data_IF_800718259262
#
_entry.id   IF_800718259262
#
_cell.length_a   1.000
_cell.length_b   1.000
_cell.length_c   1.000
_cell.angle_alpha   90.00
_cell.angle_beta   90.00
_cell.angle_gamma   90.00
#
_symmetry.space_group_name_H-M   'P 1'
#
loop_
_entity.id
_entity.type
_entity.pdbx_description
1 polymer ?
#
# COMPACT_ATOMS: atom_id res chain seq x y z
N UNK A 1 31.32 30.19 -93.04
CA UNK A 1 30.48 29.28 -92.39
C UNK A 1 30.33 29.30 -90.85
N UNK A 2 29.35 29.53 -90.68
CA UNK A 2 29.40 29.56 -89.16
C UNK A 2 28.84 28.79 -88.25
N UNK A 3 29.14 28.10 -87.78
CA UNK A 3 27.94 26.87 -86.69
C UNK A 3 27.72 27.43 -85.36
N UNK A 4 26.54 27.93 -85.11
CA UNK A 4 26.28 28.05 -83.90
C UNK A 4 25.82 26.79 -83.28
N UNK A 5 26.47 26.38 -81.96
CA UNK A 5 26.10 25.61 -81.21
C UNK A 5 25.50 25.87 -79.92
N UNK A 6 23.96 25.57 -79.83
CA UNK A 6 22.92 25.46 -78.56
C UNK A 6 22.97 24.94 -77.49
N UNK A 7 23.65 25.45 -76.32
CA UNK A 7 23.76 24.63 -75.57
C UNK A 7 22.52 24.84 -74.60
N UNK A 8 22.09 23.41 -73.76
CA UNK A 8 20.88 23.58 -73.94
C UNK A 8 20.59 23.10 -71.75
N UNK A 9 20.94 24.14 -71.39
CA UNK A 9 20.72 23.86 -69.62
C UNK A 9 19.43 22.84 -69.16
N UNK A 10 19.98 21.76 -68.85
CA UNK A 10 19.25 21.25 -67.80
C UNK A 10 19.07 21.47 -66.42
N UNK A 11 17.67 22.46 -66.05
CA UNK A 11 17.48 22.61 -64.69
C UNK A 11 16.98 21.23 -63.54
N UNK A 12 17.59 21.01 -63.25
CA UNK A 12 17.47 19.68 -62.09
C UNK A 12 16.79 20.40 -60.86
N UNK A 13 15.47 20.02 -60.83
CA UNK A 13 14.73 20.70 -59.87
C UNK A 13 15.08 19.12 -58.73
N UNK A 14 15.33 19.41 -57.42
CA UNK A 14 15.58 19.37 -55.94
C UNK A 14 14.63 18.82 -55.32
N UNK A 15 13.42 18.40 -55.21
CA UNK A 15 12.84 17.98 -54.20
C UNK A 15 13.09 17.60 -52.86
N UNK A 16 13.01 18.42 -52.11
CA UNK A 16 13.44 18.58 -50.82
C UNK A 16 12.10 18.31 -50.39
N UNK A 17 11.68 16.79 -49.64
CA UNK A 17 11.34 16.38 -49.17
C UNK A 17 11.15 16.55 -47.63
N UNK A 18 10.08 17.50 -46.89
CA UNK A 18 10.23 17.67 -45.43
C UNK A 18 9.41 16.77 -45.05
N UNK A 19 10.29 15.84 -43.96
CA UNK A 19 9.74 14.59 -43.24
C UNK A 19 9.17 15.68 -41.75
N UNK A 20 7.99 15.72 -41.70
CA UNK A 20 7.42 16.48 -40.67
C UNK A 20 7.27 15.14 -39.30
N UNK A 21 8.88 15.43 -38.91
CA UNK A 21 8.95 14.61 -37.04
C UNK A 21 7.90 15.24 -35.98
N UNK A 22 6.16 14.52 -36.08
CA UNK A 22 5.84 15.13 -35.31
C UNK A 22 5.91 14.97 -33.79
N UNK A 23 6.38 15.28 -32.91
CA UNK A 23 6.62 15.28 -31.62
C UNK A 23 5.73 14.36 -31.05
N UNK A 24 6.10 12.95 -30.44
CA UNK A 24 5.68 12.20 -29.82
C UNK A 24 4.92 12.43 -28.42
N UNK A 25 3.87 12.64 -28.63
CA UNK A 25 3.21 13.20 -26.98
C UNK A 25 3.65 12.06 -25.58
N UNK A 26 4.83 12.47 -25.11
CA UNK A 26 5.02 11.72 -24.22
C UNK A 26 4.55 11.48 -23.32
N UNK A 27 3.45 10.42 -23.25
CA UNK A 27 2.00 10.22 -22.06
C UNK A 27 3.22 10.34 -20.46
N UNK A 28 3.21 11.15 -19.97
CA UNK A 28 3.38 11.13 -18.67
C UNK A 28 3.17 10.00 -17.59
N UNK A 29 4.41 9.05 -17.18
CA UNK A 29 4.24 8.24 -16.31
C UNK A 29 3.19 8.65 -15.14
N UNK A 30 2.21 7.96 -15.16
CA UNK A 30 0.88 8.02 -14.14
C UNK A 30 1.76 8.31 -12.74
N UNK A 31 2.11 9.42 -11.95
CA UNK A 31 2.82 10.12 -10.91
C UNK A 31 2.10 9.35 -9.99
N UNK A 32 2.38 9.77 -8.74
CA UNK A 32 1.48 8.88 -7.22
C UNK A 32 0.13 9.31 -7.08
N UNK A 33 -0.40 8.37 -7.00
CA UNK A 33 -1.86 8.52 -6.92
C UNK A 33 -2.55 9.72 -6.12
N UNK A 34 -3.73 10.18 -6.08
CA UNK A 34 -4.00 11.25 -5.45
C UNK A 34 -4.30 10.72 -3.86
N UNK A 35 -3.78 11.52 -2.73
CA UNK A 35 -3.80 11.18 -1.38
C UNK A 35 -5.34 10.60 -1.10
N UNK A 36 -6.36 11.45 -0.90
CA UNK A 36 -7.84 10.75 -0.60
C UNK A 36 -8.17 10.09 -1.46
N UNK A 37 -7.92 9.77 -2.96
CA UNK A 37 -8.99 8.69 -3.74
C UNK A 37 -8.12 7.45 -3.08
N UNK A 38 -6.72 7.17 -3.53
CA UNK A 38 -6.15 6.21 -2.95
C UNK A 38 -6.17 5.72 -1.39
N UNK A 39 -5.73 6.41 -0.75
CA UNK A 39 -6.31 6.26 1.11
C UNK A 39 -7.43 5.52 1.18
N UNK A 40 -8.72 6.50 0.71
CA UNK A 40 -9.55 5.93 1.14
C UNK A 40 -10.16 4.52 0.88
N UNK A 41 -9.65 4.15 -0.28
CA UNK A 41 -9.55 2.64 -0.53
C UNK A 41 -8.59 1.61 -0.78
N UNK A 42 -8.21 1.68 0.67
CA UNK A 42 -6.91 1.03 0.78
C UNK A 42 -7.34 -0.48 2.09
N UNK A 43 -7.82 -0.84 1.34
CA UNK A 43 -8.21 -1.94 2.31
C UNK A 43 -7.53 -3.39 2.24
N UNK A 44 -7.09 -3.84 3.74
CA UNK A 44 -5.82 -4.92 4.09
C UNK A 44 -6.55 -5.98 4.46
N UNK A 45 -6.72 -7.28 3.89
CA UNK A 45 -7.03 -8.31 4.67
C UNK A 45 -5.91 -9.17 5.23
N UNK A 46 -5.32 -9.52 6.54
CA UNK A 46 -4.56 -9.86 6.91
C UNK A 46 -4.37 -11.23 7.37
N UNK A 47 -3.47 -11.69 7.20
CA UNK A 47 -3.84 -13.37 7.43
C UNK A 47 -2.04 -13.78 8.01
N UNK A 48 -2.61 -14.64 9.41
CA UNK A 48 -1.53 -14.85 10.02
C UNK A 48 -0.43 -16.18 9.38
N UNK A 49 0.43 -16.13 9.40
CA UNK A 49 1.55 -16.51 8.62
C UNK A 49 2.63 -17.38 9.83
N UNK A 50 2.72 -18.47 9.20
CA UNK A 50 3.76 -19.56 10.17
C UNK A 50 4.79 -18.74 10.13
N UNK A 51 5.73 -18.33 11.53
CA UNK A 51 6.71 -17.60 11.95
C UNK A 51 7.86 -17.99 11.37
N UNK A 52 8.55 -17.36 10.34
CA UNK A 52 9.65 -16.73 9.74
C UNK A 52 10.25 -15.29 10.75
N UNK A 53 11.86 -16.19 10.96
CA UNK A 53 12.51 -15.25 11.56
C UNK A 53 13.58 -14.57 10.13
N UNK A 54 13.84 -13.70 9.96
CA UNK A 54 14.70 -13.01 9.01
C UNK A 54 15.90 -12.76 9.66
N UNK A 55 16.67 -12.38 8.55
CA UNK A 55 18.15 -12.52 9.03
C UNK A 55 18.07 -11.11 10.10
N UNK A 56 19.07 -10.63 11.33
CA UNK A 56 19.14 -9.55 12.32
C UNK A 56 19.27 -8.45 11.21
N UNK A 57 18.27 -7.38 11.16
CA UNK A 57 18.20 -6.12 10.86
C UNK A 57 17.24 -5.07 11.65
N UNK A 58 18.45 -4.02 12.04
CA UNK A 58 17.96 -3.20 12.83
C UNK A 58 18.04 -1.88 11.57
N UNK A 59 16.48 -1.20 11.78
CA UNK A 59 15.97 -0.13 11.27
C UNK A 59 15.72 0.75 12.29
N UNK A 60 16.03 2.64 11.68
CA UNK A 60 15.49 3.69 12.13
C UNK A 60 14.08 4.21 11.35
N UNK A 61 13.40 4.42 11.93
CA UNK A 61 11.71 4.79 11.58
C UNK A 61 11.85 6.43 11.68
N UNK A 62 10.84 6.94 10.96
CA UNK A 62 10.49 8.30 11.69
C UNK A 62 9.07 8.29 10.76
N UNK A 63 8.37 8.67 11.65
CA UNK A 63 6.61 9.37 11.12
C UNK A 63 6.47 10.21 10.09
N UNK A 64 5.64 9.51 8.81
CA UNK A 64 5.76 10.64 7.99
C UNK A 64 4.03 11.32 8.47
N UNK A 65 3.37 10.61 8.88
CA UNK A 65 2.08 11.46 8.90
C UNK A 65 2.04 12.88 9.84
N UNK A 66 1.72 14.09 9.78
CA UNK A 66 1.93 15.06 10.28
C UNK A 66 1.25 14.91 11.62
N UNK A 67 0.27 14.41 12.36
CA UNK A 67 0.08 14.57 13.33
C UNK A 67 0.47 13.95 14.13
N UNK A 68 1.39 12.83 13.84
CA UNK A 68 2.51 12.34 14.57
C UNK A 68 4.10 12.37 14.32
N UNK A 69 4.42 13.55 13.73
CA UNK A 69 5.44 14.43 12.72
C UNK A 69 6.39 14.18 14.22
N UNK A 70 5.99 15.29 15.45
CA UNK A 70 6.47 15.61 16.78
C UNK A 70 7.20 14.06 17.40
N UNK A 71 6.57 12.99 17.04
CA UNK A 71 7.16 11.69 17.84
C UNK A 71 8.59 11.71 17.29
N UNK A 72 9.44 11.11 18.50
CA UNK A 72 10.83 11.10 18.05
C UNK A 72 11.38 9.62 16.87
N UNK A 73 12.52 9.76 16.46
CA UNK A 73 13.09 8.37 15.24
C UNK A 73 12.80 7.95 16.91
N UNK A 74 12.89 6.33 16.26
CA UNK A 74 12.86 5.36 16.87
C UNK A 74 13.87 3.72 16.14
N UNK A 75 14.78 3.30 16.62
CA UNK A 75 15.20 1.73 16.01
C UNK A 75 14.63 1.06 16.77
N UNK A 76 14.35 0.15 15.70
CA UNK A 76 14.08 -0.77 15.71
C UNK A 76 14.44 -2.27 15.28
N UNK A 77 14.54 -3.71 15.64
CA UNK A 77 14.63 -4.72 15.21
C UNK A 77 13.62 -5.86 14.61
N UNK A 78 13.58 -6.05 13.76
CA UNK A 78 12.93 -6.57 13.19
C UNK A 78 12.68 -8.53 13.34
N UNK A 79 11.76 -8.52 14.22
CA UNK A 79 11.23 -10.13 14.66
C UNK A 79 10.82 -10.59 13.78
N UNK A 80 10.49 -11.78 14.20
CA UNK A 80 9.87 -13.37 13.61
C UNK A 80 8.37 -12.46 12.75
N UNK A 81 8.42 -12.81 11.11
CA UNK A 81 6.77 -12.14 10.76
C UNK A 81 5.47 -12.91 11.47
N UNK A 82 4.81 -12.18 11.14
CA UNK A 82 3.83 -12.70 11.73
C UNK A 82 1.92 -12.55 11.14
N UNK A 83 2.04 -11.73 10.01
CA UNK A 83 1.39 -11.54 8.55
C UNK A 83 1.85 -10.99 7.67
N UNK A 84 0.91 -11.31 6.67
CA UNK A 84 1.03 -11.06 5.33
C UNK A 84 -0.43 -10.60 5.18
N UNK A 85 -0.17 -9.10 4.77
CA UNK A 85 -1.76 -8.17 4.53
C UNK A 85 -1.35 -8.28 2.78
N UNK A 86 -2.93 -8.38 2.16
CA UNK A 86 -3.08 -8.22 1.02
C UNK A 86 -4.25 -7.70 0.78
N UNK A 87 -4.31 -6.74 -0.35
CA UNK A 87 -5.27 -5.76 -0.16
C UNK A 87 -6.62 -6.69 -0.99
N UNK A 88 -7.72 -5.94 -0.56
CA UNK A 88 -9.22 -6.46 -0.53
C UNK A 88 -10.50 -5.50 -1.23
N UNK A 89 -11.51 -6.10 -2.19
CA UNK A 89 -12.56 -4.96 -2.36
C UNK A 89 -13.30 -5.38 -1.20
N UNK A 90 -14.66 -4.55 -0.48
CA UNK A 90 -15.30 -5.17 0.10
C UNK A 90 -17.10 -5.14 -0.36
N UNK A 91 -17.82 -6.11 -0.14
CA UNK A 91 -19.00 -5.87 -0.71
C UNK A 91 -18.83 -5.92 -1.97
N UNK A 92 -17.98 -6.06 -2.68
CA UNK A 92 -17.70 -6.36 -4.41
C UNK A 92 -18.02 -4.71 -4.52
N UNK A 93 -17.43 -3.70 -3.58
CA UNK A 93 -16.81 -2.41 -4.90
C UNK A 93 -15.30 -2.24 -5.10
N UNK A 94 -15.45 -2.32 -6.25
CA UNK A 94 -13.92 -2.36 -6.68
C UNK A 94 -13.53 -0.71 -6.66
N UNK A 95 -12.28 -0.77 -6.18
CA UNK A 95 -11.64 0.72 -6.53
C UNK A 95 -12.09 1.18 -7.64
N UNK A 96 -11.96 2.34 -8.11
CA UNK A 96 -12.06 3.25 -9.33
C UNK A 96 -10.62 2.33 -10.17
N UNK A 97 -10.81 3.00 -11.51
CA UNK A 97 -9.97 2.73 -12.50
C UNK A 97 -8.91 3.95 -12.24
N UNK A 98 -7.90 3.64 -11.92
CA UNK A 98 -6.56 4.08 -11.74
C UNK A 98 -5.82 4.26 -10.48
N UNK A 99 -7.04 3.96 -9.61
CA UNK A 99 -6.91 3.79 -8.33
C UNK A 99 -6.46 2.58 -7.87
N UNK A 100 -7.72 1.30 -8.28
CA UNK A 100 -7.30 0.16 -8.23
C UNK A 100 -6.25 -0.54 -9.09
N UNK A 101 -5.48 0.28 -9.89
CA UNK A 101 -4.14 0.04 -10.45
C UNK A 101 -2.66 0.19 -9.56
N UNK A 102 -3.01 0.82 -8.56
CA UNK A 102 -2.05 1.30 -7.49
C UNK A 102 -2.45 0.26 -6.11
N UNK A 103 -3.86 0.04 -5.57
CA UNK A 103 -4.31 -0.54 -4.88
C UNK A 103 -3.60 -2.19 -4.74
N UNK A 104 -4.27 -2.48 -5.61
CA UNK A 104 -4.58 -4.20 -6.26
C UNK A 104 -2.71 -4.76 -6.19
N UNK A 105 -1.47 -3.55 -5.63
CA UNK A 105 -0.65 -4.26 -5.71
C UNK A 105 0.59 -4.00 -4.23
N UNK A 106 -0.67 -3.53 -3.41
CA UNK A 106 0.31 -3.12 -2.23
C UNK A 106 0.02 -4.33 -1.22
N UNK A 107 0.49 -5.33 -1.14
CA UNK A 107 1.36 -6.39 -0.56
C UNK A 107 2.42 -6.06 0.62
N UNK A 108 1.43 -6.34 2.32
CA UNK A 108 2.52 -5.98 3.23
C UNK A 108 3.01 -7.20 4.35
N UNK A 109 4.43 -7.56 4.28
CA UNK A 109 4.85 -8.67 5.08
C UNK A 109 4.80 -8.14 6.23
N UNK A 110 4.08 -7.91 7.55
CA UNK A 110 4.64 -7.70 8.73
C UNK A 110 5.26 -8.53 10.06
N UNK A 111 5.77 -7.77 10.46
CA UNK A 111 7.25 -8.27 11.30
C UNK A 111 7.13 -7.86 12.23
N UNK A 112 7.44 -8.67 13.48
CA UNK A 112 7.23 -8.34 14.86
C UNK A 112 8.23 -6.96 15.03
N UNK A 113 8.19 -6.25 16.14
CA UNK A 113 8.86 -5.50 16.30
C UNK A 113 8.84 -4.58 18.19
N UNK A 114 9.36 -4.45 18.61
CA UNK A 114 9.41 -4.18 19.93
C UNK A 114 10.07 -2.29 20.15
N UNK A 115 9.46 -1.70 21.09
CA UNK A 115 9.40 0.06 20.95
C UNK A 115 9.20 0.26 22.41
N UNK A 116 9.04 1.67 22.81
CA UNK A 116 8.31 2.20 23.42
C UNK A 116 7.29 2.97 23.57
N UNK A 117 6.64 2.77 24.24
CA UNK A 117 5.24 2.98 24.71
C UNK A 117 4.80 4.51 24.19
N UNK A 118 4.28 4.90 23.66
CA UNK A 118 4.01 6.47 23.55
C UNK A 118 2.73 7.25 23.97
N UNK A 119 1.72 6.88 24.58
CA UNK A 119 0.54 6.52 25.16
C UNK A 119 -0.01 7.85 24.36
N UNK A 120 -0.26 7.78 22.73
CA UNK A 120 -1.06 8.69 22.32
C UNK A 120 -2.73 9.12 22.35
N UNK A 121 -3.15 10.13 22.62
CA UNK A 121 -4.66 9.85 22.70
C UNK A 121 -4.90 10.36 20.68
N UNK A 122 -6.43 9.82 20.36
CA UNK A 122 -6.58 9.75 18.92
C UNK A 122 -8.00 9.40 18.99
N UNK A 123 -8.42 10.23 17.92
CA UNK A 123 -9.63 10.42 17.27
C UNK A 123 -9.76 9.59 15.98
N UNK A 124 -10.01 8.29 15.64
CA UNK A 124 -10.06 7.85 14.26
C UNK A 124 -11.61 7.80 13.70
N UNK A 125 -11.44 8.22 12.68
CA UNK A 125 -12.44 8.20 11.78
C UNK A 125 -12.63 7.61 10.53
N UNK A 126 -13.42 6.44 10.07
CA UNK A 126 -13.26 5.74 8.72
C UNK A 126 -13.27 6.55 7.43
N UNK A 127 -11.98 6.55 6.38
CA UNK A 127 -12.37 7.21 5.39
C UNK A 127 -12.94 6.26 3.91
N UNK A 128 -13.21 5.02 4.12
CA UNK A 128 -13.57 4.19 3.39
C UNK A 128 -15.22 4.37 3.30
N UNK A 129 -15.74 4.67 2.33
CA UNK A 129 -16.92 5.18 1.75
C UNK A 129 -17.78 3.75 1.88
N UNK A 130 -17.26 2.56 1.74
CA UNK A 130 -18.79 1.17 2.29
C UNK A 130 -18.35 1.20 3.87
N UNK A 131 -17.83 1.33 4.32
CA UNK A 131 -17.81 1.79 6.00
C UNK A 131 -18.37 2.77 6.54
N UNK A 132 -18.50 3.52 6.06
CA UNK A 132 -18.95 5.04 6.20
C UNK A 132 -20.50 4.76 6.36
N UNK A 133 -21.07 4.20 5.07
CA UNK A 133 -22.60 4.25 4.86
C UNK A 133 -22.96 2.57 6.23
N UNK A 134 -21.79 2.01 6.91
CA UNK A 134 -22.58 1.12 7.57
C UNK A 134 -22.75 1.98 8.90
N UNK A 135 -22.39 3.19 9.03
CA UNK A 135 -23.07 3.91 10.14
C UNK A 135 -21.92 3.92 11.27
N UNK A 136 -20.61 3.24 11.33
CA UNK A 136 -19.86 2.70 12.51
C UNK A 136 -19.36 4.83 12.75
N UNK A 137 -19.46 4.77 14.22
CA UNK A 137 -18.89 6.10 14.52
C UNK A 137 -17.08 6.11 14.85
N UNK A 138 -17.12 7.13 15.15
CA UNK A 138 -15.55 7.22 15.32
C UNK A 138 -14.81 6.92 16.86
N UNK A 139 -13.67 6.48 16.63
CA UNK A 139 -13.18 5.89 17.91
C UNK A 139 -12.64 6.46 18.83
N UNK A 140 -12.29 6.69 19.53
CA UNK A 140 -11.72 7.02 20.86
C UNK A 140 -10.39 6.09 21.21
N UNK A 141 -9.34 6.34 21.32
CA UNK A 141 -8.33 5.32 21.47
C UNK A 141 -7.05 6.23 21.75
N UNK A 142 -6.12 5.00 22.32
CA UNK A 142 -5.02 5.82 22.98
C UNK A 142 -3.86 4.72 22.17
N UNK A 143 -3.17 5.05 21.32
CA UNK A 143 -2.01 5.01 20.52
C UNK A 143 -0.91 4.54 21.90
N UNK A 144 -0.64 3.08 21.72
CA UNK A 144 0.33 2.31 22.89
C UNK A 144 1.79 1.74 22.33
N UNK A 145 2.55 0.91 22.46
CA UNK A 145 3.64 0.80 21.97
C UNK A 145 3.65 0.14 20.78
N UNK A 146 4.58 0.11 20.04
CA UNK A 146 4.71 -0.70 18.42
C UNK A 146 4.68 -1.85 18.88
N UNK A 147 4.16 -2.72 17.85
CA UNK A 147 4.18 -3.97 17.95
C UNK A 147 4.61 -4.70 16.50
N UNK A 148 4.21 -4.58 15.08
CA UNK A 148 4.63 -4.58 14.15
C UNK A 148 5.39 -3.30 13.20
N UNK A 149 5.97 -4.08 12.19
CA UNK A 149 6.57 -3.24 11.05
C UNK A 149 6.15 -3.96 9.60
N UNK A 150 5.63 -3.79 9.03
CA UNK A 150 4.48 -4.03 7.97
C UNK A 150 5.27 -3.26 6.79
N UNK A 151 5.83 -4.12 5.73
CA UNK A 151 6.84 -3.68 5.02
C UNK A 151 6.35 -4.58 3.39
N UNK A 152 6.55 -3.59 2.21
CA UNK A 152 6.16 -4.19 0.64
C UNK A 152 6.72 -5.31 0.27
N UNK A 153 6.19 -6.56 -0.47
CA UNK A 153 6.22 -7.44 -0.85
C UNK A 153 6.16 -7.96 -2.09
N UNK A 154 6.53 -8.54 -3.12
CA UNK A 154 6.28 -9.26 -4.71
C UNK A 154 6.05 -10.75 -3.87
N UNK A 155 4.97 -11.05 -4.72
CA UNK A 155 4.58 -12.52 -4.01
C UNK A 155 4.62 -13.10 -5.91
N UNK A 156 5.24 -14.38 -5.41
CA UNK A 156 5.66 -15.52 -6.59
C UNK A 156 6.57 -15.31 -7.43
N UNK A 157 7.27 -13.53 -7.19
CA UNK A 157 7.87 -13.36 -8.31
C UNK A 157 7.05 -12.15 -9.16
N UNK A 158 5.63 -11.98 -9.27
CA UNK A 158 5.19 -11.20 -9.64
C UNK A 158 5.46 -9.81 -9.32
N UNK A 159 5.99 -8.60 -10.39
CA UNK A 159 6.35 -7.64 -10.12
C UNK A 159 5.19 -6.59 -10.22
N UNK A 160 4.71 -5.23 -9.27
CA UNK A 160 3.53 -4.60 -9.94
C UNK A 160 4.52 -3.64 -11.36
N UNK A 161 3.94 -3.16 -12.40
CA UNK A 161 4.56 -2.20 -13.03
C UNK A 161 5.12 -1.41 -12.94
N UNK A 162 6.53 -0.84 -13.13
CA UNK A 162 7.19 0.21 -13.05
C UNK A 162 6.85 1.44 -12.33
N UNK A 163 5.92 1.85 -12.66
CA UNK A 163 5.20 3.50 -12.18
C UNK A 163 4.45 2.83 -11.41
N UNK A 164 3.80 2.03 -10.77
CA UNK A 164 3.27 1.29 -9.57
C UNK A 164 4.06 0.98 -8.39
N UNK A 165 5.45 0.33 -8.83
CA UNK A 165 6.62 -0.21 -8.42
C UNK A 165 7.51 0.60 -7.24
N UNK A 166 7.18 1.93 -8.20
CA UNK A 166 8.54 3.59 -8.20
C UNK A 166 7.31 3.99 -6.76
N UNK A 167 6.02 4.01 -6.75
CA UNK A 167 5.25 4.01 -5.22
C UNK A 167 5.13 3.33 -4.33
N UNK A 168 4.71 1.81 -4.80
CA UNK A 168 4.34 0.69 -3.39
C UNK A 168 5.50 0.55 -2.79
N UNK A 169 6.90 0.36 -3.16
CA UNK A 169 7.70 0.36 -2.90
C UNK A 169 8.41 0.71 -1.42
N UNK A 170 7.71 1.92 -1.23
CA UNK A 170 8.40 2.45 -0.17
C UNK A 170 6.57 2.79 0.48
N UNK A 171 5.76 1.98 1.08
CA UNK A 171 4.53 1.79 1.31
C UNK A 171 5.26 0.99 2.60
N UNK A 172 5.41 1.45 4.01
CA UNK A 172 5.76 0.85 5.32
C UNK A 172 5.01 1.51 6.15
N UNK A 173 4.34 0.78 6.92
CA UNK A 173 3.72 1.63 8.14
C UNK A 173 4.24 0.51 9.42
N UNK A 174 4.10 1.38 10.70
CA UNK A 174 4.88 0.80 11.88
C UNK A 174 3.09 1.15 12.70
N UNK A 175 3.19 -0.65 13.03
CA UNK A 175 1.47 -0.89 13.86
C UNK A 175 1.62 -0.53 15.32
N UNK A 176 0.95 0.35 15.80
CA UNK A 176 0.76 0.48 17.54
C UNK A 176 -0.23 -0.26 17.92
N UNK A 177 -0.09 -1.42 19.37
CA UNK A 177 -1.13 -1.32 20.30
C UNK A 177 -2.28 -0.23 20.33
N UNK A 178 -3.35 -0.47 20.18
CA UNK A 178 -4.70 0.24 20.72
C UNK A 178 -5.17 -0.21 21.76
N UNK A 179 -5.55 0.87 22.89
CA UNK A 179 -6.68 0.86 23.67
C UNK A 179 -7.82 1.77 23.49
N UNK A 180 -9.02 1.22 22.97
CA UNK A 180 -10.20 1.53 22.72
C UNK A 180 -10.57 2.13 24.08
N UNK A 181 -11.59 3.13 23.62
CA UNK A 181 -12.19 4.18 24.97
C UNK A 181 -14.04 3.79 24.86
N UNK A 182 -14.04 3.62 25.72
CA UNK A 182 -15.51 3.51 25.38
C UNK A 182 -15.96 1.74 25.22
N UNK A 183 -17.38 2.26 24.81
CA UNK A 183 -17.91 0.83 24.58
C UNK A 183 -17.40 0.29 23.53
N UNK A 184 -17.29 -1.16 23.48
CA UNK A 184 -16.64 -1.96 22.11
C UNK A 184 -17.85 -1.27 20.77
N UNK A 185 -17.42 -1.56 19.50
CA UNK A 185 -18.07 -1.37 18.57
C UNK A 185 -18.69 -3.01 18.09
N UNK A 186 -19.94 -2.83 17.79
CA UNK A 186 -20.70 -3.39 17.54
C UNK A 186 -19.67 -4.43 16.22
N UNK A 187 -19.41 -5.56 16.20
CA UNK A 187 -19.32 -6.44 14.94
C UNK A 187 -20.17 -6.08 13.64
N UNK A 188 -19.58 -6.03 12.63
CA UNK A 188 -20.05 -5.58 11.21
C UNK A 188 -19.75 -6.83 10.32
N UNK A 189 -20.60 -7.02 9.55
CA UNK A 189 -20.31 -8.03 8.75
C UNK A 189 -19.57 -7.75 6.78
N UNK A 190 -18.81 -8.01 6.50
CA UNK A 190 -18.24 -8.01 5.46
C UNK A 190 -18.21 -8.99 4.48
N UNK A 191 -18.13 -8.99 3.15
CA UNK A 191 -17.69 -10.26 2.18
C UNK A 191 -16.20 -9.63 1.82
N UNK A 192 -15.17 -10.06 1.60
CA UNK A 192 -13.72 -9.61 1.10
C UNK A 192 -13.82 -10.60 -0.26
N UNK A 193 -13.02 -9.88 -0.89
CA UNK A 193 -12.74 -10.53 -2.10
C UNK A 193 -11.10 -9.65 -2.36
N UNK A 194 -10.39 -10.64 -2.87
CA UNK A 194 -8.70 -10.31 -2.88
C UNK A 194 -8.65 -9.62 -4.63
N UNK A 195 -8.00 -8.58 -4.63
CA UNK A 195 -7.91 -7.45 -5.64
C UNK A 195 -6.33 -7.66 -6.34
N UNK A 196 -5.53 -8.44 -5.19
CA UNK A 196 -4.33 -8.28 -6.06
C UNK A 196 -4.14 -9.65 -7.43
N UNK A 197 -3.43 -9.84 -8.54
CA UNK A 197 -3.79 -10.84 -9.57
C UNK A 197 -3.07 -12.18 -8.82
N UNK A 198 -2.12 -12.02 -8.06
CA UNK A 198 -1.99 -13.37 -7.89
C UNK A 198 -2.68 -14.60 -6.56
N UNK A 199 -3.58 -13.70 -6.53
CA UNK A 199 -4.89 -14.22 -5.29
C UNK A 199 -6.03 -13.82 -5.72
N UNK A 200 -6.42 -13.33 -7.21
CA UNK A 200 -7.77 -13.00 -7.59
C UNK A 200 -8.55 -14.20 -8.04
N UNK A 201 -8.40 -15.32 -7.91
CA UNK A 201 -9.05 -16.62 -8.25
C UNK A 201 -9.79 -17.18 -7.04
N UNK A 202 -9.00 -16.45 -5.73
CA UNK A 202 -9.39 -16.71 -4.12
C UNK A 202 -11.33 -16.67 -4.34
N UNK A 203 -11.65 -17.88 -3.57
CA UNK A 203 -12.83 -17.56 -3.26
C UNK A 203 -13.37 -16.08 -2.15
N UNK A 204 -14.30 -14.76 -2.36
CA UNK A 204 -14.96 -14.07 -1.65
C UNK A 204 -15.03 -14.98 -0.25
N UNK A 205 -14.76 -14.16 0.86
CA UNK A 205 -14.49 -14.67 2.25
C UNK A 205 -15.65 -13.70 3.19
N UNK A 206 -16.71 -14.28 3.38
CA UNK A 206 -17.45 -13.33 4.93
C UNK A 206 -16.75 -13.41 6.46
N UNK A 207 -16.57 -12.10 6.43
CA UNK A 207 -15.91 -12.33 7.89
C UNK A 207 -16.80 -11.29 8.67
N UNK A 208 -16.66 -11.13 9.94
CA UNK A 208 -17.01 -10.05 11.01
C UNK A 208 -16.59 -9.44 11.52
N UNK A 209 -16.16 -7.95 11.02
CA UNK A 209 -14.93 -6.81 12.00
C UNK A 209 -15.37 -6.35 13.38
N UNK A 210 -14.19 -6.86 14.37
CA UNK A 210 -14.74 -6.66 15.38
C UNK A 210 -14.10 -5.55 16.19
N UNK A 211 -13.31 -5.76 17.22
CA UNK A 211 -12.68 -4.38 17.64
C UNK A 211 -11.48 -4.02 16.75
N UNK A 212 -11.29 -2.50 17.14
CA UNK A 212 -9.06 -2.15 16.91
C UNK A 212 -8.77 -2.60 17.92
N UNK A 213 -7.72 -3.02 17.20
CA UNK A 213 -6.20 -3.86 18.03
C UNK A 213 -4.91 -2.90 16.99
N UNK A 214 -5.11 -2.41 16.19
CA UNK A 214 -3.92 -2.07 15.98
C UNK A 214 -3.83 -0.45 14.82
N UNK A 215 -3.61 0.26 15.32
CA UNK A 215 -3.00 1.55 14.37
C UNK A 215 -1.99 1.32 13.32
N UNK A 216 -2.09 1.47 12.47
CA UNK A 216 -0.43 1.30 11.39
C UNK A 216 -0.43 2.51 10.46
N UNK A 217 0.69 2.97 10.87
CA UNK A 217 1.00 4.67 10.35
C UNK A 217 2.08 4.50 9.62
N UNK A 218 2.07 5.37 8.35
CA UNK A 218 3.26 5.37 7.16
C UNK A 218 4.77 5.44 8.09
N UNK A 219 5.80 5.09 8.04
CA UNK A 219 7.05 5.36 8.37
C UNK A 219 8.13 5.77 7.17
N UNK A 220 9.12 6.26 7.36
CA UNK A 220 10.05 6.20 6.11
C UNK A 220 11.58 5.45 7.42
N UNK A 221 12.11 4.38 6.58
CA UNK A 221 13.24 4.06 7.12
C UNK A 221 14.07 4.61 6.39
N UNK A 222 15.06 4.85 7.79
CA UNK A 222 16.62 5.33 7.27
C UNK A 222 17.53 4.94 6.38
N UNK A 223 17.96 5.91 5.26
CA UNK A 223 18.25 5.64 4.06
C UNK A 223 17.50 5.10 2.89
N UNK A 224 15.97 5.07 3.05
CA UNK A 224 14.67 5.34 1.96
C UNK A 224 14.76 6.60 1.30
N UNK A 225 15.10 7.07 0.29
CA UNK A 225 14.62 8.14 -0.07
C UNK A 225 13.55 8.17 -0.42
N UNK A 226 12.21 8.85 -0.07
CA UNK A 226 10.82 8.59 -1.12
C UNK A 226 10.75 10.27 -1.56
N UNK A 227 10.44 10.05 -2.51
CA UNK A 227 9.73 11.71 -3.40
C UNK A 227 9.18 12.23 -3.34
N UNK A 228 9.28 13.42 -3.72
CA UNK A 228 8.24 14.49 -2.76
C UNK A 228 7.15 13.92 -3.40
N UNK A 229 6.27 13.72 -4.30
CA UNK A 229 5.02 13.17 -5.25
C UNK A 229 5.00 12.04 -4.79
N UNK A 230 5.70 10.90 -4.20
CA UNK A 230 4.83 9.63 -3.80
C UNK A 230 4.74 10.03 -1.46
N UNK A 231 5.68 10.94 -1.41
CA UNK A 231 5.28 11.15 0.47
C UNK A 231 3.99 12.12 0.22
N UNK A 232 3.66 12.70 -0.68
CA UNK A 232 2.79 13.51 -0.60
C UNK A 232 1.35 12.45 -0.04
N UNK A 233 1.22 11.59 -1.32
CA UNK A 233 0.42 10.31 -0.61
C UNK A 233 0.57 9.70 0.84
N UNK A 234 1.54 8.68 0.78
CA UNK A 234 2.19 8.11 1.84
C UNK A 234 1.78 9.11 3.42
N UNK A 235 2.38 10.07 3.48
CA UNK A 235 2.14 10.62 5.29
C UNK A 235 0.67 10.51 5.22
N UNK A 236 -0.24 10.44 4.52
CA UNK A 236 -1.76 10.11 4.83
C UNK A 236 -2.53 8.52 5.11
N UNK A 237 -1.40 7.67 4.83
CA UNK A 237 -1.76 6.16 4.95
C UNK A 237 -2.02 5.67 6.29
N UNK A 238 -2.86 5.65 6.66
CA UNK A 238 -3.37 5.06 8.22
C UNK A 238 -4.31 4.18 7.92
N UNK A 239 -4.17 3.11 8.93
CA UNK A 239 -5.00 1.72 8.73
C UNK A 239 -5.25 1.44 10.07
N UNK A 240 -6.59 1.56 10.15
CA UNK A 240 -7.09 0.46 11.52
C UNK A 240 -6.73 -0.60 11.47
N UNK A 241 -6.02 -1.44 12.18
CA UNK A 241 -6.56 -3.46 12.28
C UNK A 241 -7.31 -3.62 12.93
N UNK A 242 -8.67 -3.96 12.62
CA UNK A 242 -9.92 -4.52 13.41
C UNK A 242 -9.12 -6.32 12.98
N UNK A 243 -9.55 -6.94 14.34
CA UNK A 243 -9.58 -8.20 14.25
C UNK A 243 -11.30 -8.88 13.38
N UNK A 244 -11.25 -9.81 12.98
CA UNK A 244 -12.16 -10.37 12.39
C UNK A 244 -12.28 -11.76 12.27
N UNK A 245 -13.40 -12.21 12.56
CA UNK A 245 -13.80 -14.06 12.47
C UNK A 245 -14.49 -14.05 11.10
N UNK A 246 -13.79 -15.29 10.86
CA UNK A 246 -14.62 -15.87 9.90
C UNK A 246 -15.34 -16.65 10.06
N UNK A 247 -16.80 -17.23 9.29
CA UNK A 247 -17.35 -18.51 9.24
C UNK A 247 -16.82 -19.38 8.80
N UNK A 248 -17.08 -21.13 8.56
CA UNK A 248 -16.30 -21.81 8.40
C UNK A 248 -15.66 -22.06 6.77
N UNK A 249 -14.61 -22.20 7.11
CA UNK A 249 -13.78 -21.83 5.90
C UNK A 249 -14.11 -22.72 4.57
N UNK A 250 -13.89 -22.79 3.68
CA UNK A 250 -13.84 -23.41 2.59
C UNK A 250 -12.45 -23.77 1.77
N UNK A 251 -11.79 -22.65 1.79
CA UNK A 251 -10.65 -21.71 1.42
C UNK A 251 -9.22 -23.13 2.28
N UNK A 252 -8.27 -23.62 1.34
CA UNK A 252 -7.27 -24.16 1.47
C UNK A 252 -6.13 -23.51 1.83
N UNK A 253 -5.04 -23.51 2.68
CA UNK A 253 -3.70 -23.24 2.12
C UNK A 253 -3.26 -22.69 1.48
N UNK A 254 -2.40 -21.31 1.42
CA UNK A 254 -1.68 -21.35 0.04
C UNK A 254 -0.47 -20.90 0.16
N UNK A 255 0.74 -21.22 -0.50
CA UNK A 255 1.82 -21.13 -0.13
C UNK A 255 1.95 -19.92 -1.04
N UNK A 256 3.06 -18.81 -0.56
CA UNK A 256 3.60 -17.90 -1.31
C UNK A 256 5.11 -17.59 -1.32
N UNK A 257 5.79 -17.31 -2.58
CA UNK A 257 7.40 -17.13 -2.19
C UNK A 257 7.20 -15.54 -1.92
N UNK A 258 7.63 -14.37 -0.76
CA UNK A 258 8.00 -13.23 -0.89
C UNK A 258 8.73 -12.75 -1.10
N UNK A 259 9.01 -11.76 -1.89
CA UNK A 259 10.36 -11.09 -2.35
C UNK A 259 10.37 -9.68 -1.82
N UNK A 260 11.32 -8.48 -0.98
CA UNK A 260 11.16 -7.57 -0.62
C UNK A 260 11.10 -6.73 -1.40
N UNK A 261 10.48 -5.42 -1.59
CA UNK A 261 10.29 -4.74 -2.86
C UNK A 261 11.02 -2.98 -2.24
N UNK A 262 10.73 -2.82 -0.90
CA UNK A 262 11.94 -1.69 -0.18
C UNK A 262 13.14 -1.99 -0.34
N UNK A 263 13.92 -0.67 -1.09
CA UNK A 263 15.25 -0.90 -1.26
C UNK A 263 15.81 -1.19 -0.05
N UNK A 264 16.03 -1.09 1.01
CA UNK A 264 16.61 -1.17 2.16
C UNK A 264 16.49 -2.80 2.67
N UNK A 265 15.33 -3.02 2.44
CA UNK A 265 15.25 -5.04 2.81
C UNK A 265 15.30 -5.15 1.65
N UNK A 266 15.89 -4.83 0.15
CA UNK A 266 16.38 -5.91 -1.08
C UNK A 266 17.34 -6.72 -0.54
N UNK A 267 18.09 -6.76 0.21
CA UNK A 267 19.43 -8.04 0.32
C UNK A 267 18.65 -8.80 1.16
N UNK A 268 17.52 -8.76 2.00
CA UNK A 268 16.60 -9.69 2.78
C UNK A 268 16.70 -11.08 1.50
N UNK A 269 16.91 -12.39 2.45
CA UNK A 269 16.48 -13.75 1.35
C UNK A 269 14.86 -13.53 0.85
N UNK A 270 14.28 -14.08 -0.16
CA UNK A 270 12.91 -14.49 -0.47
C UNK A 270 12.61 -15.06 0.83
N UNK A 271 11.15 -15.41 1.29
CA UNK A 271 10.37 -16.27 2.10
C UNK A 271 9.64 -16.79 1.75
N UNK A 272 8.71 -17.95 2.25
CA UNK A 272 7.61 -18.60 2.29
C UNK A 272 6.99 -18.45 3.55
N UNK A 273 5.63 -17.93 2.90
CA UNK A 273 4.43 -17.61 3.58
C UNK A 273 3.04 -18.72 3.46
N UNK A 274 2.82 -19.27 4.52
CA UNK A 274 1.46 -19.72 4.03
C UNK A 274 0.26 -19.29 4.80
N UNK A 275 -0.54 -18.75 3.74
CA UNK A 275 -1.90 -18.51 4.26
C UNK A 275 -2.82 -19.37 4.22
N UNK A 276 -4.00 -19.11 5.53
CA UNK A 276 -5.11 -19.71 5.37
C UNK A 276 -6.17 -18.69 5.60
N UNK A 277 -6.58 -18.14 6.80
CA UNK A 277 -7.80 -17.22 6.66
C UNK A 277 -7.08 -15.93 7.46
N UNK A 278 -8.45 -14.87 7.14
CA UNK A 278 -7.95 -13.50 7.52
C UNK A 278 -7.88 -13.90 8.78
N UNK A 279 -7.62 -12.87 9.59
CA UNK A 279 -7.43 -12.86 11.07
C UNK A 279 -7.69 -11.25 11.58
N UNK A 280 -7.12 -10.43 10.13
CA UNK A 280 -7.57 -8.99 10.82
C UNK A 280 -7.95 -8.44 8.95
N UNK A 281 -8.43 -7.19 9.84
CA UNK A 281 -8.59 -6.37 8.79
C UNK A 281 -8.33 -4.66 8.39
N UNK A 282 -7.08 -4.26 8.13
CA UNK A 282 -6.94 -3.07 7.93
C UNK A 282 -7.87 -2.13 6.95
N UNK A 283 -8.43 -1.02 7.62
CA UNK A 283 -9.38 0.31 7.19
C UNK A 283 -9.00 0.91 7.58
N UNK A 284 -8.65 2.39 5.93
CA UNK A 284 -8.34 3.50 6.33
C UNK A 284 -9.02 4.39 7.29
N UNK A 285 -8.31 4.90 8.05
CA UNK A 285 -8.74 5.82 8.63
C UNK A 285 -8.24 7.80 8.80
N UNK A 286 -8.67 8.65 8.69
CA UNK A 286 -8.42 9.90 9.49
C UNK A 286 -8.05 10.22 10.74
N UNK A 287 -6.92 10.87 11.63
CA UNK A 287 -6.65 10.86 12.88
C UNK A 287 -7.50 12.23 13.14
N UNK A 288 -7.95 12.38 14.07
CA UNK A 288 -7.79 14.00 14.51
C UNK A 288 -9.21 14.76 13.83
N UNK A 289 -9.60 14.39 12.72
CA UNK A 289 -10.36 14.94 11.86
C UNK A 289 -9.26 15.46 10.72
N UNK A 290 -7.96 15.30 10.73
CA UNK A 290 -7.40 15.46 9.92
C UNK A 290 -7.04 14.27 8.54
N UNK A 291 -7.89 15.02 7.35
CA UNK A 291 -8.59 14.35 6.32
C UNK A 291 -7.22 14.32 5.08
N UNK A 292 -7.38 13.44 4.40
CA UNK A 292 -6.18 13.17 3.34
C UNK A 292 -6.31 14.54 2.00
N UNK A 293 -5.80 15.30 1.80
CA UNK A 293 -6.20 16.37 0.60
C UNK A 293 -6.69 15.68 -0.47
N UNK A 294 -7.93 16.05 -1.71
CA UNK A 294 -8.43 15.41 -2.72
C UNK A 294 -7.48 15.59 -4.19
#
# INVERSE_FOLDING_TARGET
MSRRSTSRCFAALASLMLVAVLPGTATAAPGAPPPLPFVSQLDLSCYRTEGYKPPPAELTLKHLNPVLAKLPMETVKLGERQQLCVPVAKNGEIPPPGIVDFVRWVDLSCYRIEGGAVNFPLTLSHLNPVVRKLGIQDAHVTMLSPEQLCVPVAKNGVLPPPEVLSFVRHIDLECYALRVLGIPAVPFPLTLGHLNPVLADRPKVDVKAGNARQLCVPVAKRGDEIPPEVLDTLQWLDLAKYDVTTGPSVVGPVTLKLTHLNPVLARLPSEEAVITEPAQLGLPVAKNGKIPPG
#
